data_IF_583326896215
#
_entry.id   IF_583326896215
#
_cell.length_a   1.000
_cell.length_b   1.000
_cell.length_c   1.000
_cell.angle_alpha   90.00
_cell.angle_beta   90.00
_cell.angle_gamma   90.00
#
_symmetry.space_group_name_H-M   'P 1'
#
loop_
_entity.id
_entity.type
_entity.pdbx_description
1 polymer ?
#
# COMPACT_ATOMS: atom_id res chain seq x y z
N UNK A 1 4.52 5.80 -19.72
CA UNK A 1 4.67 5.88 -18.59
C UNK A 1 5.46 6.98 -18.81
N UNK A 2 5.87 7.70 -17.35
CA UNK A 2 6.49 9.13 -17.40
C UNK A 2 8.31 8.29 -17.08
N UNK A 3 8.97 9.15 -18.00
CA UNK A 3 10.28 9.04 -17.83
C UNK A 3 10.95 9.31 -16.30
N UNK A 4 10.36 10.74 -15.91
CA UNK A 4 11.03 11.07 -14.79
C UNK A 4 10.28 10.15 -13.49
N UNK A 5 8.76 9.50 -13.70
CA UNK A 5 9.29 8.81 -12.42
C UNK A 5 9.85 7.31 -13.13
N UNK A 6 10.36 6.88 -13.81
CA UNK A 6 11.05 5.60 -14.09
C UNK A 6 12.67 6.04 -13.77
N UNK A 7 13.13 7.05 -13.44
CA UNK A 7 14.33 7.51 -13.35
C UNK A 7 14.22 8.07 -11.84
N UNK A 8 13.34 8.30 -11.11
CA UNK A 8 12.91 8.17 -9.87
C UNK A 8 13.14 6.73 -8.93
N UNK A 9 12.02 6.16 -9.70
CA UNK A 9 12.12 4.50 -9.19
C UNK A 9 13.72 4.01 -9.18
N UNK A 10 14.70 4.09 -10.92
CA UNK A 10 15.94 3.84 -10.42
C UNK A 10 16.79 4.42 -9.81
N UNK A 11 16.48 5.47 -9.26
CA UNK A 11 17.37 6.05 -8.30
C UNK A 11 16.81 5.50 -6.77
N UNK A 12 15.90 5.38 -6.59
CA UNK A 12 15.53 5.01 -5.24
C UNK A 12 15.87 3.90 -5.25
N UNK A 13 15.57 2.31 -6.18
CA UNK A 13 16.27 1.30 -5.90
C UNK A 13 17.63 1.03 -5.41
N UNK A 14 18.67 2.29 -6.14
CA UNK A 14 20.12 2.23 -5.94
C UNK A 14 20.01 3.16 -4.23
N UNK A 15 18.92 3.40 -3.38
CA UNK A 15 19.23 3.94 -2.29
C UNK A 15 18.99 5.72 -1.60
N UNK A 16 18.25 6.28 -2.83
CA UNK A 16 18.46 7.60 -3.01
C UNK A 16 17.37 8.30 -2.68
N UNK A 17 17.53 8.30 -1.38
CA UNK A 17 16.47 8.91 -0.47
C UNK A 17 15.51 10.00 -0.83
N UNK A 18 16.08 10.64 -1.39
CA UNK A 18 15.38 11.76 -2.35
C UNK A 18 14.54 11.30 -3.37
N UNK A 19 14.99 10.69 -3.99
CA UNK A 19 14.31 10.08 -5.37
C UNK A 19 12.85 9.40 -4.62
N UNK A 20 13.16 8.61 -3.52
CA UNK A 20 12.11 8.03 -3.05
C UNK A 20 10.86 9.21 -2.32
N UNK A 21 11.27 9.87 -1.89
CA UNK A 21 10.94 11.43 -1.00
C UNK A 21 9.57 11.87 -1.90
N UNK A 22 10.20 12.01 -3.84
CA UNK A 22 9.70 12.13 -4.55
C UNK A 22 8.57 11.59 -4.81
N UNK A 23 8.98 10.17 -4.65
CA UNK A 23 7.85 8.90 -5.23
C UNK A 23 6.50 9.26 -4.35
N UNK A 24 7.04 9.35 -3.03
CA UNK A 24 5.85 9.39 -1.75
C UNK A 24 5.37 10.94 -2.00
N UNK A 25 5.57 11.56 -2.33
CA UNK A 25 4.62 13.03 -2.55
C UNK A 25 3.50 12.38 -4.17
N UNK A 26 4.46 12.13 -4.88
CA UNK A 26 3.65 11.80 -5.84
C UNK A 26 2.31 10.77 -5.41
N UNK A 27 2.68 9.76 -4.74
CA UNK A 27 1.83 8.80 -4.35
C UNK A 27 0.66 8.86 -3.47
N UNK A 28 1.30 9.78 -2.50
CA UNK A 28 0.59 10.12 -1.02
C UNK A 28 -0.67 10.00 -1.03
N UNK A 29 -1.56 10.76 -1.67
CA UNK A 29 -3.13 10.93 -1.64
C UNK A 29 -3.38 9.56 -1.82
N UNK A 30 -3.60 8.96 -3.28
CA UNK A 30 -3.69 7.96 -3.87
C UNK A 30 -3.89 6.59 -2.76
N UNK A 31 -2.42 6.43 -1.93
CA UNK A 31 -2.32 5.31 -1.47
C UNK A 31 -3.19 5.72 0.19
N UNK A 32 -3.15 7.05 0.85
CA UNK A 32 -4.22 7.47 1.68
C UNK A 32 -6.01 7.17 1.11
N UNK A 33 -6.18 7.77 0.15
CA UNK A 33 -7.37 7.09 -0.44
C UNK A 33 -7.97 5.65 -0.10
N UNK A 34 -6.85 4.85 -0.95
CA UNK A 34 -7.04 3.00 -1.19
C UNK A 34 -7.25 2.79 0.72
N UNK A 35 -6.23 3.16 1.25
CA UNK A 35 -6.38 3.42 3.06
C UNK A 35 -7.61 3.40 3.56
N UNK A 36 -8.08 4.43 3.43
CA UNK A 36 -9.15 4.84 3.89
C UNK A 36 -10.48 3.99 3.95
N UNK A 37 -10.33 3.71 2.66
CA UNK A 37 -11.59 2.46 1.32
C UNK A 37 -11.30 1.92 2.65
N UNK A 38 -10.38 0.81 3.12
CA UNK A 38 -10.36 -0.62 3.66
C UNK A 38 -10.24 -0.12 5.59
N UNK A 39 -10.19 1.06 5.88
CA UNK A 39 -9.99 0.73 7.13
C UNK A 39 -10.89 1.60 7.99
N UNK A 40 -11.47 1.51 9.09
CA UNK A 40 -12.69 1.81 9.95
C UNK A 40 -12.59 3.75 10.25
N UNK A 41 -11.14 3.90 10.46
CA UNK A 41 -10.72 5.13 10.79
C UNK A 41 -9.48 5.61 10.34
N UNK A 42 -9.58 7.09 9.81
CA UNK A 42 -8.29 7.90 9.33
C UNK A 42 -7.21 7.56 10.16
N UNK A 43 -7.17 7.27 11.47
CA UNK A 43 -6.06 7.18 12.48
C UNK A 43 -5.06 5.52 12.23
N UNK A 44 -5.85 4.65 11.69
CA UNK A 44 -5.39 3.31 11.22
C UNK A 44 -5.21 3.41 9.73
N UNK A 45 -5.99 4.38 8.69
CA UNK A 45 -5.85 4.69 7.62
C UNK A 45 -4.18 5.10 7.47
N UNK A 46 -4.23 5.72 8.11
CA UNK A 46 -2.65 6.90 7.83
C UNK A 46 -1.58 6.03 8.49
N UNK A 47 -1.78 5.16 9.66
CA UNK A 47 -0.51 4.02 9.80
C UNK A 47 -0.59 3.31 8.91
N UNK A 48 -1.81 2.73 8.01
CA UNK A 48 -1.12 1.75 7.00
C UNK A 48 -0.49 2.34 5.62
N UNK A 49 -0.72 3.65 5.53
CA UNK A 49 -0.22 4.17 4.49
C UNK A 49 1.77 4.37 4.95
N UNK A 50 1.86 4.85 5.78
CA UNK A 50 2.89 4.79 6.62
C UNK A 50 3.70 3.36 6.41
N UNK A 51 2.70 2.30 6.48
CA UNK A 51 3.26 0.28 6.72
C UNK A 51 3.68 0.83 5.20
N UNK A 52 3.13 1.23 4.31
CA UNK A 52 2.92 0.47 3.02
C UNK A 52 4.26 1.53 2.32
N UNK A 53 4.57 2.57 2.96
CA UNK A 53 5.73 3.59 1.93
C UNK A 53 7.09 2.96 3.09
N UNK A 54 6.85 2.66 3.73
CA UNK A 54 8.32 1.45 4.74
C UNK A 54 8.18 0.71 3.85
N UNK A 55 7.66 -0.10 3.62
CA UNK A 55 7.64 -1.56 3.03
C UNK A 55 7.93 -1.51 1.89
N UNK A 56 7.59 -0.31 1.08
CA UNK A 56 8.63 -0.01 -0.32
C UNK A 56 9.77 0.22 -0.86
N UNK A 57 10.06 0.94 0.38
CA UNK A 57 11.42 1.53 1.00
C UNK A 57 11.91 0.16 0.89
N UNK A 58 11.86 -0.70 1.88
CA UNK A 58 12.77 -1.84 2.12
C UNK A 58 12.20 -3.39 0.77
N UNK A 59 11.43 -2.84 -0.26
CA UNK A 59 11.12 -3.75 -0.91
C UNK A 59 11.48 -3.65 -2.46
N UNK A 60 11.95 -2.08 -2.39
CA UNK A 60 12.22 -1.72 -4.01
C UNK A 60 13.31 -2.33 -4.43
N UNK A 61 14.76 -2.39 -4.01
CA UNK A 61 15.91 -2.68 -4.28
C UNK A 61 15.61 -4.53 -4.77
N UNK A 62 13.98 -4.94 -4.74
CA UNK A 62 14.05 -6.27 -5.73
C UNK A 62 12.89 -5.88 -5.70
N UNK A 63 11.71 -4.95 -6.46
CA UNK A 63 11.11 -4.91 -7.63
C UNK A 63 11.52 -5.04 -8.96
N UNK A 64 11.01 -5.98 -9.59
CA UNK A 64 11.20 -6.39 -10.64
C UNK A 64 10.97 -6.06 -12.26
N UNK A 65 9.64 -4.86 -11.49
CA UNK A 65 9.20 -4.52 -13.10
C UNK A 65 7.94 -5.15 -13.78
N UNK A 66 7.59 -6.27 -13.15
CA UNK A 66 6.60 -7.19 -13.41
C UNK A 66 5.50 -6.87 -13.36
N UNK A 67 5.02 -5.47 -12.25
CA UNK A 67 3.89 -5.26 -12.89
C UNK A 67 4.28 -3.50 -12.77
N UNK A 68 3.40 -2.56 -13.13
CA UNK A 68 3.25 -1.05 -12.88
C UNK A 68 3.89 -0.81 -11.44
N UNK A 69 4.36 0.18 -10.93
CA UNK A 69 4.97 0.73 -9.81
C UNK A 69 3.77 1.16 -9.27
N UNK A 70 2.59 1.64 -9.66
CA UNK A 70 1.29 1.94 -8.82
C UNK A 70 1.15 0.63 -8.42
N UNK A 71 0.88 -0.41 -9.43
CA UNK A 71 0.61 -1.75 -8.87
C UNK A 71 0.37 -2.47 -7.63
N UNK A 72 1.78 -2.50 -7.24
CA UNK A 72 2.61 -2.92 -6.55
C UNK A 72 2.83 -2.36 -5.64
N UNK A 73 2.67 -1.04 -5.43
CA UNK A 73 2.83 0.09 -4.13
C UNK A 73 1.15 0.15 -3.65
N UNK A 74 0.26 -0.11 -4.48
CA UNK A 74 -1.42 -0.46 -3.90
C UNK A 74 -1.47 -1.35 -3.38
N UNK A 75 -0.45 -2.94 -3.88
CA UNK A 75 -0.92 -4.45 -3.13
C UNK A 75 -0.20 -4.06 -1.94
N UNK A 76 1.18 -3.39 -1.48
CA UNK A 76 1.94 -3.11 0.00
C UNK A 76 0.70 -2.31 0.40
N UNK A 77 -0.25 -1.53 -0.26
CA UNK A 77 -1.02 -0.58 0.73
C UNK A 77 -2.31 -1.66 1.28
N UNK A 78 -2.82 -2.53 0.31
CA UNK A 78 -3.89 -3.39 0.71
C UNK A 78 -3.21 -4.07 1.37
N UNK A 79 -2.08 -4.68 1.54
CA UNK A 79 -1.25 -5.66 2.79
C UNK A 79 -1.73 -5.04 3.96
N UNK A 80 -0.70 -4.07 3.96
CA UNK A 80 -0.66 -3.07 5.25
C UNK A 80 -2.22 -2.99 5.92
N UNK A 81 -2.87 -2.41 5.26
CA UNK A 81 -4.60 -2.40 5.91
C UNK A 81 -4.74 -3.78 6.68
N UNK A 82 -4.78 -5.06 5.84
CA UNK A 82 -5.53 -6.15 6.14
C UNK A 82 -4.27 -6.57 7.48
N UNK A 83 -3.36 -6.63 7.50
CA UNK A 83 -2.29 -6.61 8.95
C UNK A 83 -2.91 -5.69 9.93
N UNK A 84 -2.84 -4.35 9.96
CA UNK A 84 -3.81 -3.78 11.05
C UNK A 84 -4.53 -4.22 11.67
N UNK A 85 -5.72 -4.23 10.38
CA UNK A 85 -6.93 -4.39 10.90
C UNK A 85 -7.16 -6.10 12.00
N UNK A 86 -6.34 -7.04 11.18
CA UNK A 86 -6.48 -8.16 12.19
C UNK A 86 -5.49 -8.40 12.97
N UNK A 87 -4.39 -7.49 13.31
CA UNK A 87 -4.07 -7.24 14.46
C UNK A 87 -4.98 -6.21 15.79
N UNK A 88 -5.54 -5.40 14.93
CA UNK A 88 -6.98 -4.82 15.96
C UNK A 88 -8.16 -5.29 16.37
N UNK A 89 -8.51 -6.54 15.67
CA UNK A 89 -9.82 -7.66 15.81
C UNK A 89 -9.04 -8.55 16.52
N UNK A 90 -7.61 -8.74 16.53
CA UNK A 90 -7.55 -9.76 17.86
C UNK A 90 -8.59 -9.80 19.05
N UNK A 91 -8.63 -8.83 19.13
CA UNK A 91 -9.49 -8.84 20.95
C UNK A 91 -10.84 -9.12 20.78
N UNK A 92 -11.60 -9.39 19.59
CA UNK A 92 -12.87 -8.96 19.35
C UNK A 92 -13.25 -10.42 19.36
N UNK A 93 -12.51 -11.40 18.86
CA UNK A 93 -12.52 -12.88 18.94
C UNK A 93 -12.50 -13.04 17.28
N UNK A 94 -12.44 -14.62 16.79
CA UNK A 94 -11.87 -15.01 15.37
C UNK A 94 -12.88 -14.88 14.38
N UNK A 95 -14.07 -14.71 14.94
CA UNK A 95 -15.44 -14.93 13.59
C UNK A 95 -15.15 -13.62 13.16
N UNK A 96 -15.21 -12.62 13.62
CA UNK A 96 -15.57 -11.47 13.36
C UNK A 96 -14.28 -10.87 12.80
N UNK A 97 -13.15 -11.35 13.06
CA UNK A 97 -11.61 -11.51 12.62
C UNK A 97 -11.78 -11.35 11.19
N UNK A 98 -12.10 -12.71 11.05
CA UNK A 98 -12.55 -13.50 9.96
C UNK A 98 -13.25 -13.07 8.67
N UNK A 99 -14.21 -12.28 8.84
CA UNK A 99 -15.65 -11.69 8.60
C UNK A 99 -15.10 -10.49 7.73
N UNK A 100 -14.23 -9.70 9.00
CA UNK A 100 -13.67 -8.49 8.11
C UNK A 100 -12.63 -8.42 7.20
N UNK A 101 -11.50 -9.82 7.43
CA UNK A 101 -10.32 -10.07 6.56
C UNK A 101 -10.77 -10.26 5.05
N UNK A 102 -12.42 -10.95 4.85
CA UNK A 102 -12.59 -11.55 3.88
C UNK A 102 -13.24 -9.97 2.86
N UNK A 103 -13.93 -9.29 3.61
CA UNK A 103 -14.76 -8.01 3.33
C UNK A 103 -13.15 -7.24 2.73
N UNK A 104 -12.12 -7.03 3.38
CA UNK A 104 -11.15 -6.49 3.20
C UNK A 104 -10.51 -6.80 1.96
N UNK A 105 -10.25 -8.12 1.63
CA UNK A 105 -9.71 -8.52 0.79
C UNK A 105 -10.47 -8.28 -0.24
N UNK A 106 -11.79 -8.58 -0.77
CA UNK A 106 -12.59 -8.38 -1.49
C UNK A 106 -12.59 -6.69 -2.37
N UNK A 107 -12.60 -5.95 -1.43
CA UNK A 107 -12.43 -4.50 -1.46
C UNK A 107 -10.95 -3.98 -2.36
N UNK A 108 -10.00 -4.35 -1.80
CA UNK A 108 -8.70 -4.56 -2.56
C UNK A 108 -8.50 -5.04 -3.77
N UNK A 109 -9.18 -6.32 -3.65
CA UNK A 109 -9.48 -7.60 -5.05
C UNK A 109 -10.58 -6.48 -6.18
N UNK A 110 -11.22 -5.82 -5.86
CA UNK A 110 -12.18 -4.94 -6.74
C UNK A 110 -11.69 -4.00 -7.31
N UNK A 111 -10.74 -3.05 -6.22
CA UNK A 111 -9.25 -1.67 -6.44
C UNK A 111 -8.86 -2.19 -7.58
N UNK A 112 -8.23 -3.36 -7.30
CA UNK A 112 -7.25 -3.38 -8.27
C UNK A 112 -7.65 -3.72 -9.81
N UNK A 113 -8.64 -4.60 -9.45
CA UNK A 113 -9.66 -5.00 -10.76
C UNK A 113 -9.95 -3.85 -11.77
N UNK A 114 -10.50 -2.67 -11.27
CA UNK A 114 -10.94 -1.11 -11.49
C UNK A 114 -9.71 -0.52 -12.38
N UNK A 115 -8.50 -0.46 -11.48
CA UNK A 115 -7.11 0.19 -12.29
C UNK A 115 -6.47 -0.43 -12.93
N UNK A 116 -6.83 -1.67 -13.44
CA UNK A 116 -6.02 -1.85 -14.29
C UNK A 116 -6.37 -2.26 -15.95
#
# INVERSE_FOLDING_TARGET
>A
MNDQEHNLIQAARNGDQAAFGELVQQYQKRVFALAVRMCPTPELAEEAAQEAFLAAWQGLPFFRGDSAFATWLYRLTSNACVDLLRKENRHQGPSLDDLLHRQLMQQSHDFYAAHH
#
